data_IF_401267986215
#
_entry.id   IF_401267986215
#
_cell.length_a   1.000
_cell.length_b   1.000
_cell.length_c   1.000
_cell.angle_alpha   90.00
_cell.angle_beta   90.00
_cell.angle_gamma   90.00
#
_symmetry.space_group_name_H-M   'P 1'
#
loop_
_entity.id
_entity.type
_entity.pdbx_description
1 polymer ?
#
# COMPACT_ATOMS: atom_id res chain seq x y z
N UNK A 1 9.14 -46.48 20.44
CA UNK A 1 9.60 -47.48 20.94
C UNK A 1 8.95 -47.50 22.24
N UNK A 2 8.85 -48.77 22.51
CA UNK A 2 8.37 -49.19 24.12
C UNK A 2 8.99 -50.45 24.46
N UNK A 3 9.84 -50.57 25.87
CA UNK A 3 10.20 -52.12 25.78
C UNK A 3 9.73 -52.95 26.97
N UNK A 4 9.51 -54.34 26.79
CA UNK A 4 8.55 -55.31 27.24
C UNK A 4 9.29 -56.20 28.61
N UNK A 5 10.06 -55.80 29.64
CA UNK A 5 10.21 -56.32 30.41
C UNK A 5 9.39 -57.96 30.73
N UNK A 6 9.99 -59.17 30.26
CA UNK A 6 9.11 -60.12 30.46
C UNK A 6 9.91 -60.84 31.68
N UNK A 7 9.78 -61.79 32.36
CA UNK A 7 10.44 -63.43 33.47
C UNK A 7 11.06 -62.15 34.81
N UNK A 8 10.26 -62.83 35.60
CA UNK A 8 10.73 -63.36 36.74
C UNK A 8 9.72 -63.35 37.69
N UNK A 9 9.73 -64.72 38.62
CA UNK A 9 10.36 -65.89 38.76
C UNK A 9 9.10 -67.12 39.11
N UNK A 10 9.91 -67.96 39.34
CA UNK A 10 9.58 -69.54 39.31
C UNK A 10 9.63 -69.62 40.93
N UNK A 11 8.98 -70.35 41.46
CA UNK A 11 9.32 -70.82 42.95
C UNK A 11 7.97 -70.74 43.98
N UNK A 12 7.13 -71.60 44.59
CA UNK A 12 7.86 -72.23 45.43
C UNK A 12 7.02 -73.87 45.54
N UNK A 13 7.33 -74.81 46.20
CA UNK A 13 6.44 -75.71 45.97
C UNK A 13 6.80 -76.92 47.46
N UNK A 14 5.63 -77.35 48.14
CA UNK A 14 5.53 -78.05 49.48
C UNK A 14 4.98 -78.90 50.08
N UNK A 15 4.72 -80.19 49.73
CA UNK A 15 3.57 -80.90 50.85
C UNK A 15 2.53 -80.54 51.09
N UNK A 16 1.69 -81.51 52.35
CA UNK A 16 1.84 -82.51 53.08
C UNK A 16 2.19 -84.02 52.62
N UNK A 17 2.59 -84.97 53.14
CA UNK A 17 2.25 -86.22 53.02
C UNK A 17 1.93 -86.99 54.31
N UNK A 18 1.45 -87.95 54.85
CA UNK A 18 0.65 -88.49 56.55
C UNK A 18 0.25 -89.32 56.43
N UNK A 19 0.88 -91.02 56.77
CA UNK A 19 0.09 -91.44 56.13
C UNK A 19 0.07 -92.81 57.89
N UNK A 20 -0.59 -93.68 57.71
CA UNK A 20 -0.39 -94.63 58.99
C UNK A 20 -0.69 -94.50 60.29
N UNK A 21 -1.52 -95.29 61.47
CA UNK A 21 -1.82 -96.32 61.10
C UNK A 21 -1.99 -97.16 62.37
N UNK A 22 -2.81 -98.48 62.73
CA UNK A 22 -3.12 -99.32 64.25
C UNK A 22 -3.75 -99.93 64.48
N UNK A 23 -3.61 -101.64 64.48
CA UNK A 23 -4.29 -102.78 64.56
C UNK A 23 -3.38 -103.62 65.67
N UNK A 24 -4.15 -104.19 66.96
CA UNK A 24 -3.52 -105.45 67.86
C UNK A 24 -4.92 -105.06 68.95
N UNK A 25 -5.03 -105.98 70.08
CA UNK A 25 -4.93 -107.86 69.79
C UNK A 25 -4.57 -108.47 71.62
N UNK A 26 -5.66 -109.56 71.72
CA UNK A 26 -5.78 -110.17 73.48
C UNK A 26 -7.15 -110.75 73.17
N UNK A 27 -6.95 -111.74 73.76
CA UNK A 27 -6.33 -112.65 75.23
C UNK A 27 -6.98 -112.23 76.87
N UNK A 28 -7.00 -112.91 77.47
CA UNK A 28 -6.97 -114.77 77.92
C UNK A 28 -7.82 -115.01 79.09
N UNK A 29 -8.13 -116.65 79.52
CA UNK A 29 -8.37 -117.11 80.84
C UNK A 29 -9.82 -117.13 80.61
N UNK A 30 -10.30 -118.60 81.65
CA UNK A 30 -9.90 -119.55 82.54
C UNK A 30 -9.73 -120.22 83.49
N UNK A 31 -10.07 -121.33 84.12
CA UNK A 31 -10.33 -122.48 85.13
C UNK A 31 -11.16 -122.09 86.24
N UNK A 32 -12.20 -122.80 86.89
CA UNK A 32 -11.70 -124.37 87.57
C UNK A 32 -12.37 -125.37 88.06
N UNK A 33 -12.21 -126.56 88.26
CA UNK A 33 -12.86 -127.55 88.76
C UNK A 33 -12.91 -126.97 90.58
N UNK A 34 -13.30 -128.69 91.63
CA UNK A 34 -14.45 -129.53 91.81
C UNK A 34 -14.28 -130.36 92.74
N UNK A 35 -15.59 -130.83 92.65
CA UNK A 35 -16.03 -132.12 93.47
C UNK A 35 -15.27 -132.85 95.31
N UNK A 36 -16.73 -133.73 95.91
CA UNK A 36 -15.94 -134.99 96.98
C UNK A 36 -16.43 -134.62 98.04
N UNK A 37 -16.48 -135.67 99.38
CA UNK A 37 -17.13 -136.92 99.05
C UNK A 37 -16.72 -137.76 100.17
N UNK A 38 -18.40 -138.16 100.96
CA UNK A 38 -18.06 -139.16 101.88
C UNK A 38 -17.77 -140.27 102.58
N UNK A 39 -18.14 -141.17 103.50
CA UNK A 39 -17.80 -141.80 104.68
C UNK A 39 -18.19 -142.19 105.76
N UNK A 40 -18.82 -143.20 106.09
CA UNK A 40 -19.53 -143.88 107.14
C UNK A 40 -18.80 -145.65 107.39
N UNK A 41 -18.73 -145.81 109.09
CA UNK A 41 -18.89 -147.03 109.65
C UNK A 41 -19.58 -147.79 110.44
N UNK A 42 -19.33 -148.52 110.66
CA UNK A 42 -20.03 -149.48 111.43
C UNK A 42 -19.48 -150.61 112.28
N UNK A 43 -20.42 -151.17 113.31
CA UNK A 43 -20.14 -152.27 114.46
C UNK A 43 -20.77 -153.50 114.15
N UNK A 44 -20.54 -154.74 114.82
CA UNK A 44 -21.10 -156.18 114.64
C UNK A 44 -20.94 -156.57 116.08
N UNK A 45 -22.36 -157.58 116.58
CA UNK A 45 -22.41 -158.42 117.38
C UNK A 45 -22.44 -159.91 117.14
N UNK A 46 -22.57 -160.33 118.82
CA UNK A 46 -22.05 -162.59 118.85
C UNK A 46 -23.95 -163.11 118.69
N UNK A 47 -23.67 -164.07 118.54
CA UNK A 47 -25.09 -165.14 118.28
C UNK A 47 -25.54 -166.07 119.78
N UNK A 48 -26.54 -165.90 119.18
CA UNK A 48 -27.13 -166.82 120.89
C UNK A 48 -27.85 -168.46 119.50
N UNK A 49 -28.79 -169.08 120.30
CA UNK A 49 -29.22 -170.02 119.74
C UNK A 49 -30.48 -169.73 118.48
N UNK A 50 -30.29 -170.85 117.88
CA UNK A 50 -30.81 -170.59 116.04
C UNK A 50 -32.36 -171.69 116.28
N UNK A 51 -33.13 -170.64 116.07
CA UNK A 51 -34.54 -171.67 115.80
C UNK A 51 -35.13 -171.41 114.12
N UNK A 52 -36.06 -171.54 113.85
CA UNK A 52 -36.84 -171.63 112.25
C UNK A 52 -37.10 -170.28 112.29
N UNK A 53 -36.52 -169.62 110.82
CA UNK A 53 -36.35 -168.17 110.65
C UNK A 53 -38.00 -167.77 110.05
N UNK A 54 -38.47 -168.41 109.68
CA UNK A 54 -40.07 -168.27 109.37
C UNK A 54 -41.07 -168.34 110.20
N UNK A 55 -41.20 -169.36 111.65
CA UNK A 55 -42.39 -169.95 111.96
C UNK A 55 -41.86 -169.98 113.91
N UNK A 56 -40.64 -169.22 113.94
CA UNK A 56 -39.94 -169.73 115.38
C UNK A 56 -40.02 -171.11 115.96
N UNK A 57 -40.39 -171.98 115.33
CA UNK A 57 -40.22 -173.75 115.78
C UNK A 57 -38.79 -173.95 115.64
N UNK A 58 -38.55 -174.61 116.85
CA UNK A 58 -37.19 -175.12 117.06
C UNK A 58 -36.44 -176.01 116.42
N UNK A 59 -34.66 -175.85 115.90
CA UNK A 59 -34.69 -177.08 114.61
C UNK A 59 -34.11 -178.45 115.51
N UNK A 60 -34.58 -179.45 114.60
CA UNK A 60 -34.20 -180.41 114.95
C UNK A 60 -33.24 -180.96 115.10
N UNK A 61 -32.35 -181.52 116.48
CA UNK A 61 -30.63 -181.67 116.76
C UNK A 61 -30.19 -182.44 115.48
N UNK A 62 -29.00 -182.06 115.37
CA UNK A 62 -28.30 -182.25 114.06
C UNK A 62 -27.39 -183.90 114.62
N UNK A 63 -27.86 -184.44 113.69
CA UNK A 63 -26.74 -186.30 114.08
C UNK A 63 -25.23 -186.04 113.97
N UNK A 64 -24.37 -185.92 115.11
CA UNK A 64 -22.77 -186.04 115.25
C UNK A 64 -22.36 -187.61 114.99
N UNK A 65 -21.22 -187.20 114.64
CA UNK A 65 -20.30 -188.56 114.31
C UNK A 65 -20.03 -189.23 115.74
N UNK A 66 -19.26 -190.72 115.92
CA UNK A 66 -18.95 -191.33 116.94
C UNK A 66 -17.71 -191.11 117.54
N UNK A 67 -16.80 -189.89 117.17
CA UNK A 67 -15.80 -188.93 117.28
C UNK A 67 -16.33 -188.18 117.88
N UNK A 68 -17.83 -187.65 118.30
CA UNK A 68 -18.57 -186.78 119.01
C UNK A 68 -18.38 -184.83 117.91
N UNK A 69 -18.14 -185.33 116.45
CA UNK A 69 -17.86 -183.82 115.68
C UNK A 69 -19.36 -183.64 114.76
N UNK A 70 -19.08 -182.45 114.15
CA UNK A 70 -20.74 -182.39 113.07
C UNK A 70 -20.01 -182.69 112.24
N UNK A 71 -21.11 -183.44 111.29
CA UNK A 71 -20.41 -184.20 110.11
C UNK A 71 -20.75 -183.28 108.87
N UNK A 72 -19.71 -183.18 108.01
CA UNK A 72 -20.29 -181.06 107.69
C UNK A 72 -21.33 -181.03 106.78
N UNK A 73 -22.12 -179.94 107.11
CA UNK A 73 -22.80 -179.01 106.94
C UNK A 73 -23.22 -177.81 107.32
N UNK A 74 -23.73 -176.64 106.55
CA UNK A 74 -24.05 -175.49 106.64
C UNK A 74 -25.54 -175.98 107.42
N UNK A 75 -25.90 -174.80 108.76
CA UNK A 75 -26.67 -174.94 109.94
C UNK A 75 -28.22 -174.68 109.02
N UNK A 76 -28.91 -175.59 109.30
CA UNK A 76 -30.29 -175.06 109.10
C UNK A 76 -31.11 -174.12 109.43
N UNK A 77 -31.55 -173.38 108.77
CA UNK A 77 -32.06 -172.02 109.06
C UNK A 77 -34.09 -171.72 108.95
N UNK A 78 -34.33 -173.03 108.44
CA UNK A 78 -35.72 -173.53 108.32
C UNK A 78 -35.87 -175.28 108.82
N UNK A 79 -37.03 -175.03 109.32
CA UNK A 79 -37.42 -176.83 110.29
C UNK A 79 -38.29 -177.90 108.88
N UNK A 80 -38.58 -176.67 107.90
CA UNK A 80 -38.88 -177.63 106.68
C UNK A 80 -38.82 -176.70 105.73
N UNK A 81 -38.46 -177.01 104.00
CA UNK A 81 -38.71 -176.46 103.10
C UNK A 81 -40.06 -175.78 102.76
N UNK A 82 -41.05 -175.65 103.19
CA UNK A 82 -42.16 -174.57 103.12
C UNK A 82 -41.88 -173.83 103.66
N UNK A 83 -41.35 -173.39 104.94
CA UNK A 83 -40.94 -172.34 105.74
C UNK A 83 -39.79 -171.60 104.80
N UNK A 84 -38.95 -171.89 104.08
CA UNK A 84 -37.81 -171.56 103.35
C UNK A 84 -38.42 -170.52 102.17
N UNK A 85 -39.68 -171.53 101.35
CA UNK A 85 -39.92 -171.03 100.58
C UNK A 85 -40.81 -169.69 100.26
N UNK A 86 -42.02 -170.07 101.79
CA UNK A 86 -42.66 -169.29 102.43
C UNK A 86 -41.55 -167.70 103.08
N UNK A 87 -41.06 -167.79 103.38
CA UNK A 87 -39.67 -166.48 103.58
C UNK A 87 -38.98 -166.31 102.55
N UNK A 88 -39.27 -166.88 101.81
CA UNK A 88 -38.62 -166.16 100.32
C UNK A 88 -39.49 -165.68 99.97
N UNK A 89 -41.11 -165.75 99.61
CA UNK A 89 -41.66 -165.13 99.50
C UNK A 89 -42.08 -163.95 100.07
N UNK A 90 -42.05 -164.15 101.70
CA UNK A 90 -41.98 -162.74 102.41
C UNK A 90 -41.18 -162.39 102.08
N UNK A 91 -39.88 -162.25 101.69
CA UNK A 91 -38.89 -161.05 101.96
C UNK A 91 -38.96 -161.11 100.29
N UNK A 92 -39.41 -161.58 99.51
CA UNK A 92 -39.68 -160.90 97.93
C UNK A 92 -40.78 -159.70 97.92
N UNK A 93 -41.86 -160.33 98.56
CA UNK A 93 -42.49 -158.96 98.84
C UNK A 93 -42.30 -158.32 99.96
N UNK A 94 -41.77 -158.17 100.77
CA UNK A 94 -41.30 -157.05 101.10
C UNK A 94 -39.99 -156.47 100.05
N UNK A 95 -39.33 -156.86 100.06
CA UNK A 95 -38.35 -155.81 98.64
C UNK A 95 -39.30 -155.49 97.68
N UNK A 96 -40.32 -155.97 97.40
CA UNK A 96 -40.94 -155.58 95.89
C UNK A 96 -41.85 -154.55 96.72
N UNK A 97 -42.46 -154.38 97.93
CA UNK A 97 -43.33 -152.87 98.83
C UNK A 97 -42.29 -152.04 99.32
N UNK A 98 -41.26 -152.04 99.72
CA UNK A 98 -40.17 -150.92 99.85
C UNK A 98 -39.31 -150.68 98.82
N UNK A 99 -39.79 -150.83 97.88
CA UNK A 99 -39.23 -150.22 96.26
C UNK A 99 -40.81 -149.88 95.46
N UNK A 100 -41.83 -150.03 95.77
CA UNK A 100 -43.02 -150.30 95.03
C UNK A 100 -43.61 -148.31 95.57
N UNK A 101 -43.55 -148.48 97.14
CA UNK A 101 -43.78 -147.55 98.10
C UNK A 101 -43.24 -146.23 97.36
N UNK A 102 -42.32 -146.11 97.42
CA UNK A 102 -41.25 -145.53 97.03
C UNK A 102 -41.41 -144.78 95.89
N UNK A 103 -41.40 -145.71 95.02
CA UNK A 103 -41.37 -145.63 93.71
C UNK A 103 -43.02 -144.37 93.12
N UNK A 104 -44.10 -145.00 93.71
CA UNK A 104 -45.37 -144.31 93.63
C UNK A 104 -45.41 -143.63 94.85
N UNK A 105 -44.87 -143.10 95.50
CA UNK A 105 -44.74 -142.11 95.89
C UNK A 105 -43.86 -140.82 95.67
N UNK A 106 -42.59 -141.12 94.32
CA UNK A 106 -42.29 -140.53 93.80
C UNK A 106 -42.98 -140.06 92.57
N UNK A 107 -43.69 -140.94 91.83
CA UNK A 107 -44.46 -140.96 90.76
C UNK A 107 -45.61 -139.90 91.32
N UNK A 108 -46.15 -139.84 92.11
CA UNK A 108 -47.28 -139.29 92.87
C UNK A 108 -46.46 -137.62 93.13
N UNK A 109 -45.24 -137.29 93.48
CA UNK A 109 -44.48 -136.27 93.38
C UNK A 109 -44.52 -135.80 91.84
N UNK A 110 -43.48 -136.49 91.19
CA UNK A 110 -43.77 -136.03 89.66
C UNK A 110 -44.91 -136.03 89.00
N UNK A 111 -46.12 -136.22 89.33
CA UNK A 111 -47.28 -135.33 88.25
C UNK A 111 -47.72 -134.61 88.91
N UNK A 112 -47.13 -133.95 89.92
CA UNK A 112 -47.68 -133.13 91.22
C UNK A 112 -46.63 -131.87 90.66
N UNK A 113 -45.29 -132.30 90.84
CA UNK A 113 -44.42 -131.16 89.97
C UNK A 113 -44.53 -131.03 88.28
N UNK A 114 -44.33 -131.99 87.84
CA UNK A 114 -44.38 -131.93 86.68
C UNK A 114 -45.36 -130.60 85.84
N UNK A 115 -46.88 -130.56 86.37
CA UNK A 115 -47.29 -130.03 85.91
C UNK A 115 -46.89 -128.10 85.83
N UNK A 116 -46.92 -127.98 87.39
CA UNK A 116 -45.64 -127.01 88.13
C UNK A 116 -44.54 -126.23 87.73
N UNK A 117 -43.62 -127.61 87.16
CA UNK A 117 -42.66 -127.02 86.22
C UNK A 117 -43.05 -126.62 84.79
N UNK A 118 -43.91 -127.16 84.07
CA UNK A 118 -44.76 -126.63 83.40
C UNK A 118 -45.24 -125.56 82.80
N UNK A 119 -46.10 -124.70 84.04
CA UNK A 119 -46.68 -123.52 84.26
C UNK A 119 -45.17 -122.49 84.35
N UNK A 120 -44.18 -123.29 85.57
CA UNK A 120 -43.14 -122.24 85.44
C UNK A 120 -42.04 -122.21 84.09
N UNK A 121 -41.86 -123.33 83.43
CA UNK A 121 -41.15 -123.15 82.36
C UNK A 121 -42.29 -122.11 81.40
N UNK A 122 -43.34 -122.22 80.66
CA UNK A 122 -44.41 -121.12 80.29
C UNK A 122 -44.28 -119.93 80.52
N UNK A 123 -44.48 -119.35 82.05
CA UNK A 123 -44.01 -118.48 82.46
C UNK A 123 -42.44 -117.49 82.22
N UNK A 124 -41.51 -118.83 82.44
CA UNK A 124 -40.22 -118.00 81.76
C UNK A 124 -39.97 -118.00 80.13
N UNK A 125 -40.65 -118.63 79.47
CA UNK A 125 -40.70 -118.32 78.12
C UNK A 125 -41.77 -117.00 77.81
N UNK A 126 -42.68 -116.86 78.60
CA UNK A 126 -43.27 -116.01 78.43
C UNK A 126 -42.41 -114.48 79.10
N UNK A 127 -41.66 -114.35 80.15
CA UNK A 127 -40.81 -113.39 80.37
C UNK A 127 -39.79 -113.28 79.12
N UNK A 128 -38.98 -114.33 78.67
CA UNK A 128 -37.99 -113.91 77.77
C UNK A 128 -38.63 -113.35 76.38
N UNK A 129 -39.85 -113.78 76.31
CA UNK A 129 -40.57 -113.07 74.73
C UNK A 129 -40.89 -111.68 74.89
N UNK A 130 -41.13 -111.53 76.39
CA UNK A 130 -41.27 -110.53 76.62
C UNK A 130 -40.26 -109.27 76.69
N UNK A 131 -38.95 -109.33 77.11
CA UNK A 131 -37.40 -109.51 77.34
C UNK A 131 -37.08 -108.83 75.79
N UNK A 132 -37.41 -110.23 75.09
CA UNK A 132 -37.00 -109.87 73.69
C UNK A 132 -37.66 -108.80 72.61
N UNK A 133 -39.01 -108.43 72.88
CA UNK A 133 -39.91 -107.67 72.50
C UNK A 133 -39.48 -105.99 73.53
N UNK A 134 -39.08 -106.55 73.92
CA UNK A 134 -38.65 -104.95 75.46
C UNK A 134 -37.38 -104.65 74.74
N UNK A 135 -36.06 -105.27 74.18
CA UNK A 135 -35.05 -105.51 74.04
C UNK A 135 -35.41 -104.75 71.90
N UNK A 136 -35.63 -105.61 71.37
CA UNK A 136 -35.80 -104.95 69.87
C UNK A 136 -36.54 -103.81 70.06
N UNK A 137 -37.71 -103.79 70.65
CA UNK A 137 -38.26 -102.11 70.82
C UNK A 137 -37.42 -101.25 71.28
N UNK A 138 -36.61 -101.32 71.96
CA UNK A 138 -35.69 -100.44 72.62
C UNK A 138 -34.41 -100.35 71.38
N UNK A 139 -34.16 -101.35 70.94
CA UNK A 139 -32.93 -101.02 69.72
C UNK A 139 -33.76 -100.52 69.09
N UNK A 140 -35.05 -100.80 68.47
CA UNK A 140 -35.99 -99.97 67.03
C UNK A 140 -35.45 -98.44 67.37
N UNK A 141 -35.93 -97.82 68.45
CA UNK A 141 -35.71 -97.12 68.78
C UNK A 141 -34.70 -95.76 69.17
N UNK A 142 -33.84 -96.62 69.55
CA UNK A 142 -32.60 -96.52 69.51
C UNK A 142 -31.71 -96.01 67.81
N UNK A 143 -31.83 -97.10 67.21
CA UNK A 143 -32.14 -96.88 65.91
C UNK A 143 -32.74 -95.79 64.92
N UNK A 144 -33.75 -95.89 65.05
CA UNK A 144 -34.83 -94.44 65.00
C UNK A 144 -34.40 -93.00 65.25
N UNK A 145 -33.93 -93.04 66.37
CA UNK A 145 -33.40 -91.57 66.99
C UNK A 145 -32.01 -91.31 66.55
N UNK A 146 -31.54 -92.56 66.85
CA UNK A 146 -29.73 -92.68 65.36
C UNK A 146 -30.32 -91.71 64.14
N UNK A 147 -31.19 -92.53 63.21
CA UNK A 147 -31.12 -91.61 61.71
C UNK A 147 -31.61 -90.56 61.92
N UNK A 148 -32.77 -90.50 62.50
CA UNK A 148 -32.90 -88.93 63.00
C UNK A 148 -31.71 -87.67 63.42
N UNK A 149 -31.20 -88.27 64.34
CA UNK A 149 -29.82 -87.41 64.31
C UNK A 149 -28.94 -87.12 63.49
N UNK A 150 -28.93 -88.08 62.51
CA UNK A 150 -28.12 -88.18 61.36
C UNK A 150 -28.48 -87.30 60.58
N UNK A 151 -29.97 -87.63 60.20
CA UNK A 151 -30.62 -87.00 59.25
C UNK A 151 -30.66 -85.02 59.39
N UNK A 152 -30.78 -85.08 61.21
CA UNK A 152 -30.95 -83.49 61.33
C UNK A 152 -29.63 -82.92 61.17
N UNK A 153 -28.61 -83.66 61.16
CA UNK A 153 -26.92 -82.88 60.85
C UNK A 153 -26.33 -82.97 59.34
N UNK A 154 -27.21 -84.18 58.54
CA UNK A 154 -27.38 -83.66 57.25
C UNK A 154 -27.93 -82.55 56.75
N UNK A 155 -28.63 -82.21 57.29
CA UNK A 155 -29.70 -81.36 56.81
C UNK A 155 -29.31 -79.83 57.62
N UNK A 156 -28.73 -79.67 58.71
CA UNK A 156 -27.78 -78.43 59.18
C UNK A 156 -26.52 -78.38 58.35
N UNK A 157 -25.35 -79.19 57.75
CA UNK A 157 -24.54 -79.38 57.41
C UNK A 157 -24.61 -79.06 55.51
N UNK A 158 -26.06 -79.15 55.57
CA UNK A 158 -26.72 -78.54 54.14
C UNK A 158 -27.01 -77.33 54.42
N UNK A 159 -27.39 -76.85 55.22
CA UNK A 159 -27.99 -75.27 55.35
C UNK A 159 -26.37 -74.70 55.56
N UNK A 160 -25.51 -74.92 56.56
CA UNK A 160 -24.36 -74.27 56.89
C UNK A 160 -23.51 -73.91 55.26
N UNK A 161 -23.55 -75.21 54.34
CA UNK A 161 -23.38 -75.37 53.03
C UNK A 161 -23.75 -73.85 51.89
N UNK A 162 -25.04 -74.00 52.04
CA UNK A 162 -25.56 -72.95 51.70
C UNK A 162 -25.79 -71.54 51.88
N UNK A 163 -25.69 -71.36 53.00
CA UNK A 163 -25.31 -69.98 54.30
C UNK A 163 -23.94 -69.75 53.90
N UNK A 164 -22.91 -70.25 53.85
CA UNK A 164 -21.85 -70.00 52.93
C UNK A 164 -21.34 -69.26 51.70
N UNK A 165 -22.40 -70.11 50.75
CA UNK A 165 -22.37 -70.12 49.49
C UNK A 165 -23.23 -69.05 49.03
N UNK A 166 -24.39 -68.59 49.72
CA UNK A 166 -25.13 -67.14 49.63
C UNK A 166 -23.97 -65.80 50.42
N UNK A 167 -23.31 -65.95 51.06
CA UNK A 167 -22.14 -65.16 51.56
C UNK A 167 -20.75 -64.80 50.68
N UNK A 168 -20.73 -65.89 49.97
CA UNK A 168 -19.46 -65.71 49.18
C UNK A 168 -20.05 -64.90 47.93
N UNK A 169 -20.94 -65.26 46.87
CA UNK A 169 -21.81 -65.11 45.99
C UNK A 169 -21.87 -63.09 46.57
N UNK A 170 -22.21 -63.13 47.61
CA UNK A 170 -22.57 -61.61 48.15
C UNK A 170 -21.37 -60.82 48.44
N UNK A 171 -19.94 -61.53 48.65
CA UNK A 171 -18.82 -60.56 48.57
C UNK A 171 -18.23 -60.84 47.26
N UNK A 172 -18.35 -61.73 46.67
CA UNK A 172 -18.25 -61.52 44.76
C UNK A 172 -19.16 -60.83 44.27
N UNK A 173 -20.19 -60.61 44.40
CA UNK A 173 -21.43 -59.38 44.29
C UNK A 173 -21.13 -58.06 44.59
N UNK A 174 -20.43 -57.75 45.57
CA UNK A 174 -20.07 -56.70 46.33
C UNK A 174 -18.97 -56.09 45.94
N UNK A 175 -17.47 -56.72 45.38
CA UNK A 175 -16.63 -56.77 45.32
C UNK A 175 -16.61 -56.23 43.93
N UNK A 176 -17.26 -56.97 42.92
CA UNK A 176 -18.00 -56.63 41.53
C UNK A 176 -18.23 -55.26 41.72
N UNK A 177 -19.14 -55.20 42.42
CA UNK A 177 -19.69 -53.68 42.29
C UNK A 177 -19.03 -52.39 42.60
N UNK A 178 -17.83 -52.97 43.29
CA UNK A 178 -16.69 -51.50 44.18
C UNK A 178 -16.00 -51.37 42.70
N UNK A 179 -15.28 -52.70 41.99
CA UNK A 179 -14.71 -52.63 40.67
C UNK A 179 -15.32 -51.87 39.38
N UNK A 180 -16.70 -51.86 39.36
CA UNK A 180 -17.25 -51.50 38.16
C UNK A 180 -17.43 -49.93 38.53
N UNK A 181 -17.39 -49.56 39.91
CA UNK A 181 -17.65 -48.11 40.25
C UNK A 181 -16.23 -47.45 39.88
N UNK A 182 -15.11 -47.91 40.56
CA UNK A 182 -14.01 -47.86 40.11
C UNK A 182 -13.86 -47.18 38.59
N UNK A 183 -14.03 -48.58 38.24
CA UNK A 183 -13.87 -48.10 36.17
C UNK A 183 -14.68 -47.49 35.72
N UNK A 184 -15.57 -46.71 35.90
CA UNK A 184 -16.89 -45.77 35.66
C UNK A 184 -16.01 -44.37 36.00
N UNK A 185 -15.53 -44.48 37.40
CA UNK A 185 -15.07 -43.26 38.06
C UNK A 185 -13.37 -43.34 37.26
N UNK A 186 -12.75 -43.94 36.92
CA UNK A 186 -11.55 -44.07 35.45
C UNK A 186 -11.87 -43.83 34.28
N UNK A 187 -13.16 -43.99 34.01
CA UNK A 187 -13.20 -43.62 32.61
C UNK A 187 -13.96 -42.12 32.74
N UNK A 188 -14.69 -41.65 33.61
CA UNK A 188 -15.34 -40.20 33.77
C UNK A 188 -14.02 -39.58 34.04
N UNK A 189 -13.06 -40.09 34.52
CA UNK A 189 -11.65 -39.16 34.91
C UNK A 189 -10.83 -39.09 33.50
N UNK A 190 -11.28 -40.03 32.78
CA UNK A 190 -10.09 -39.81 31.62
C UNK A 190 -11.00 -39.13 30.25
N UNK A 191 -12.62 -39.44 30.28
CA UNK A 191 -13.35 -38.53 29.69
C UNK A 191 -12.95 -37.24 29.83
N UNK A 192 -13.24 -36.74 30.56
CA UNK A 192 -12.90 -35.06 31.54
C UNK A 192 -11.64 -34.86 31.07
N UNK A 193 -10.51 -35.33 31.24
CA UNK A 193 -9.23 -35.58 30.56
C UNK A 193 -9.46 -34.24 29.23
N UNK A 194 -9.67 -35.69 28.30
CA UNK A 194 -9.17 -35.59 26.68
C UNK A 194 -10.28 -34.18 26.37
N UNK A 195 -11.53 -33.91 26.98
CA UNK A 195 -12.91 -32.74 27.23
C UNK A 195 -11.35 -31.60 27.00
N UNK A 196 -11.05 -31.41 28.23
CA UNK A 196 -10.22 -30.57 28.88
C UNK A 196 -8.82 -29.92 27.61
N UNK A 197 -8.29 -31.02 27.18
CA UNK A 197 -7.54 -31.60 26.07
C UNK A 197 -7.87 -30.54 24.95
N UNK A 198 -8.99 -31.54 24.56
CA UNK A 198 -9.65 -31.08 23.21
C UNK A 198 -10.33 -29.58 23.25
N UNK A 199 -10.14 -28.59 24.84
CA UNK A 199 -10.60 -27.27 24.90
C UNK A 199 -9.95 -26.93 24.80
N UNK A 200 -8.34 -27.20 25.38
CA UNK A 200 -7.50 -26.28 25.54
C UNK A 200 -6.68 -26.46 23.95
N UNK A 201 -6.76 -27.49 23.24
CA UNK A 201 -5.84 -27.24 21.66
C UNK A 201 -6.81 -26.19 20.80
N UNK A 202 -8.46 -26.42 21.08
CA UNK A 202 -9.03 -25.24 20.48
C UNK A 202 -8.94 -23.98 20.53
N UNK A 203 -8.65 -23.61 22.24
CA UNK A 203 -8.20 -22.37 22.19
C UNK A 203 -6.92 -22.29 21.96
N UNK A 204 -5.96 -23.02 21.58
CA UNK A 204 -4.96 -22.58 21.06
C UNK A 204 -5.22 -22.55 19.48
N UNK A 205 -5.06 -23.42 19.01
CA UNK A 205 -5.55 -23.18 17.38
C UNK A 205 -6.64 -21.78 17.26
N UNK A 206 -6.95 -21.27 18.18
CA UNK A 206 -8.01 -19.99 17.94
C UNK A 206 -7.06 -19.09 18.52
N UNK A 207 -6.09 -18.89 19.44
CA UNK A 207 -5.59 -18.02 19.26
C UNK A 207 -4.35 -18.06 18.08
N UNK A 208 -3.67 -19.19 17.60
CA UNK A 208 -2.60 -19.11 16.21
C UNK A 208 -3.07 -18.60 15.16
N UNK A 209 -4.48 -18.88 14.84
CA UNK A 209 -5.63 -18.04 13.89
C UNK A 209 -5.92 -16.64 14.06
N UNK A 210 -5.96 -16.45 14.82
CA UNK A 210 -6.10 -14.77 15.10
C UNK A 210 -4.83 -14.05 15.18
N UNK A 211 -3.46 -15.03 15.64
CA UNK A 211 -2.07 -14.41 15.39
C UNK A 211 -1.68 -14.30 13.57
N UNK A 212 -2.15 -15.13 13.29
CA UNK A 212 -2.01 -15.11 11.76
C UNK A 212 -2.91 -13.81 10.72
N UNK A 213 -4.02 -13.79 11.38
CA UNK A 213 -4.94 -12.61 10.67
C UNK A 213 -4.28 -11.11 11.21
N UNK A 214 -3.87 -11.08 12.06
CA UNK A 214 -2.73 -10.17 12.68
C UNK A 214 -1.54 -9.91 11.66
N UNK A 215 -1.23 -10.89 11.41
CA UNK A 215 0.38 -10.90 10.94
C UNK A 215 -0.20 -10.28 9.57
N UNK A 216 -1.43 -11.03 9.07
CA UNK A 216 -1.72 -10.90 7.71
C UNK A 216 -2.47 -9.44 7.66
N UNK A 217 -3.38 -8.99 8.42
CA UNK A 217 -3.51 -7.89 8.34
C UNK A 217 -2.49 -6.31 8.71
N UNK A 218 -1.49 -6.70 9.16
CA UNK A 218 -0.47 -5.71 9.09
C UNK A 218 0.48 -5.92 8.14
N UNK A 219 0.98 -7.08 7.41
CA UNK A 219 1.48 -7.53 6.20
C UNK A 219 0.54 -6.75 4.94
N UNK A 220 -0.55 -6.75 5.11
CA UNK A 220 -1.93 -6.24 3.99
C UNK A 220 -1.08 -4.58 3.93
N UNK A 221 -1.86 -3.99 5.33
CA UNK A 221 -1.56 -2.89 5.68
C UNK A 221 -0.43 -2.28 5.49
N UNK A 222 1.03 -2.95 5.48
CA UNK A 222 2.24 -2.32 5.17
C UNK A 222 2.68 -2.35 3.31
N UNK A 223 1.61 -3.49 2.88
CA UNK A 223 1.73 -3.51 1.44
C UNK A 223 0.93 -2.39 0.80
N UNK A 224 -0.04 -1.35 1.58
CA UNK A 224 -0.89 -0.55 1.07
C UNK A 224 0.10 0.26 1.47
N UNK A 225 0.69 0.93 2.69
CA UNK A 225 1.60 1.87 3.07
C UNK A 225 2.76 2.00 1.64
N UNK A 226 3.45 0.90 1.47
CA UNK A 226 4.53 0.65 0.11
C UNK A 226 3.70 0.88 -0.93
N UNK A 227 2.74 1.24 -1.64
CA UNK A 227 2.26 1.48 -2.33
C UNK A 227 1.59 2.91 -2.56
N UNK A 228 1.14 3.31 -1.57
CA UNK A 228 1.19 4.72 -1.39
C UNK A 228 2.43 5.28 -1.37
N UNK A 229 3.27 5.22 -0.73
CA UNK A 229 4.61 5.54 -0.92
C UNK A 229 5.56 5.52 -2.31
N UNK A 230 5.25 4.38 -2.78
CA UNK A 230 5.61 4.28 -4.01
C UNK A 230 4.84 5.71 -5.30
N UNK A 231 3.28 5.37 -5.19
CA UNK A 231 2.47 6.57 -6.29
C UNK A 231 3.21 7.87 -5.65
N UNK A 232 3.52 8.28 -4.16
CA UNK A 232 3.62 9.49 -3.86
C UNK A 232 5.18 9.93 -4.59
N UNK A 233 6.22 9.05 -4.57
CA UNK A 233 7.49 9.04 -5.04
C UNK A 233 7.58 9.30 -6.48
N UNK A 234 6.46 8.94 -7.57
CA UNK A 234 6.11 8.79 -8.94
C UNK A 234 5.64 10.03 -9.17
N UNK A 235 4.80 10.59 -8.30
CA UNK A 235 4.03 11.80 -8.53
C UNK A 235 5.13 13.13 -8.14
N UNK A 236 6.12 12.99 -7.05
CA UNK A 236 7.14 13.74 -7.06
C UNK A 236 8.56 13.62 -8.01
N UNK A 237 8.28 12.45 -8.70
CA UNK A 237 9.53 12.60 -9.92
C UNK A 237 8.79 13.29 -10.78
N UNK A 238 7.28 13.08 -11.66
CA UNK A 238 6.91 13.43 -12.39
C UNK A 238 6.79 15.06 -12.12
N UNK A 239 6.37 15.50 -10.99
CA UNK A 239 6.15 17.03 -10.66
C UNK A 239 7.67 17.55 -10.51
N UNK A 240 9.35 17.04 -10.66
CA UNK A 240 10.58 17.28 -10.85
C UNK A 240 10.58 17.23 -12.33
N UNK A 241 10.13 16.72 -13.10
CA UNK A 241 10.45 16.23 -14.54
C UNK A 241 9.72 17.60 -14.77
N UNK A 242 8.05 17.96 -14.90
CA UNK A 242 7.70 18.73 -15.18
C UNK A 242 7.97 20.50 -14.80
N UNK A 243 8.81 20.51 -13.97
CA UNK A 243 9.76 21.88 -13.27
C UNK A 243 10.69 21.86 -14.21
N UNK A 244 11.75 20.60 -14.00
CA UNK A 244 13.26 20.66 -15.09
C UNK A 244 12.69 21.41 -16.71
N UNK A 245 11.10 20.82 -17.54
CA UNK A 245 11.28 21.45 -18.59
C UNK A 245 10.42 22.65 -18.65
N UNK A 246 9.81 23.39 -17.46
CA UNK A 246 9.38 24.43 -17.22
C UNK A 246 10.88 25.68 -17.44
N UNK A 247 11.99 24.91 -16.29
CA UNK A 247 12.81 25.58 -16.30
C UNK A 247 13.60 25.63 -17.59
N UNK A 248 13.75 24.46 -18.51
CA UNK A 248 14.32 24.83 -19.68
C UNK A 248 14.26 24.86 -20.45
N UNK A 249 12.36 25.48 -20.50
CA UNK A 249 11.68 26.66 -21.15
C UNK A 249 11.81 27.87 -21.00
N UNK A 250 11.96 28.34 -19.99
CA UNK A 250 12.09 29.46 -19.31
C UNK A 250 13.63 29.85 -19.94
N UNK A 251 14.48 29.54 -19.75
CA UNK A 251 16.03 29.29 -20.02
C UNK A 251 16.33 29.38 -21.60
N UNK A 252 15.11 28.64 -22.29
CA UNK A 252 15.16 28.67 -23.68
C UNK A 252 14.22 30.34 -24.23
N UNK A 253 13.51 30.70 -23.42
CA UNK A 253 12.92 32.29 -23.42
C UNK A 253 13.65 33.29 -23.03
N UNK A 254 14.73 33.19 -22.06
CA UNK A 254 15.68 34.29 -21.53
C UNK A 254 16.56 34.17 -22.91
N UNK A 255 17.06 33.30 -23.21
CA UNK A 255 18.04 33.43 -24.27
C UNK A 255 17.69 33.51 -25.96
N UNK A 256 16.59 33.40 -26.18
CA UNK A 256 16.22 34.19 -27.12
C UNK A 256 15.83 35.81 -26.98
N UNK A 257 15.35 36.04 -25.67
CA UNK A 257 15.22 37.63 -25.42
C UNK A 257 16.50 38.05 -25.36
N UNK A 258 17.46 37.51 -24.64
CA UNK A 258 19.07 37.77 -24.70
C UNK A 258 19.16 38.31 -26.10
N UNK A 259 18.92 37.51 -27.20
CA UNK A 259 19.61 37.51 -28.23
C UNK A 259 18.10 38.70 -29.33
N UNK A 260 17.50 38.66 -29.27
CA UNK A 260 16.46 39.86 -29.62
C UNK A 260 17.08 41.07 -29.10
N UNK A 261 17.27 41.19 -27.81
CA UNK A 261 18.13 42.58 -27.22
C UNK A 261 19.43 42.72 -27.72
N UNK A 262 20.25 41.70 -27.89
CA UNK A 262 21.88 41.81 -28.77
C UNK A 262 21.44 42.22 -30.12
N UNK A 263 20.37 41.75 -30.79
CA UNK A 263 20.49 41.99 -32.46
C UNK A 263 19.50 43.87 -32.04
N UNK A 264 18.59 43.88 -31.21
CA UNK A 264 17.83 45.24 -30.81
C UNK A 264 19.37 46.41 -30.58
N UNK A 265 20.27 46.00 -29.86
CA UNK A 265 21.47 46.52 -29.24
C UNK A 265 22.65 46.69 -30.77
N UNK A 266 22.27 46.14 -31.53
CA UNK A 266 23.24 45.81 -32.64
C UNK A 266 22.79 47.46 -33.82
N UNK A 267 21.32 46.89 -33.84
CA UNK A 267 20.49 47.77 -35.02
C UNK A 267 20.31 49.07 -34.98
N UNK A 268 20.27 49.83 -32.97
CA UNK A 268 20.40 50.82 -32.22
C UNK A 268 22.39 51.46 -32.74
N UNK A 269 23.18 50.91 -32.37
CA UNK A 269 24.21 51.59 -32.17
C UNK A 269 25.06 51.35 -33.82
N UNK A 270 24.42 50.32 -34.83
CA UNK A 270 24.61 50.40 -36.19
C UNK A 270 23.43 52.01 -37.15
N UNK A 271 22.43 52.18 -36.97
CA UNK A 271 21.66 53.53 -36.59
C UNK A 271 22.28 54.60 -35.85
N UNK A 272 22.94 54.75 -34.67
CA UNK A 272 23.79 55.45 -34.17
C UNK A 272 24.86 55.83 -35.14
N UNK A 273 25.67 54.97 -35.41
CA UNK A 273 26.79 54.82 -36.32
C UNK A 273 26.64 56.08 -37.87
N UNK A 274 25.23 55.36 -38.20
CA UNK A 274 24.44 56.23 -39.28
C UNK A 274 23.95 57.50 -39.76
N UNK A 275 23.60 58.40 -37.91
CA UNK A 275 23.61 59.16 -37.59
C UNK A 275 24.46 60.09 -37.16
N UNK A 276 25.66 59.17 -37.00
CA UNK A 276 27.14 60.15 -36.60
C UNK A 276 27.57 60.47 -37.33
N UNK A 277 27.54 59.41 -38.53
CA UNK A 277 27.84 60.26 -40.25
C UNK A 277 27.29 60.71 -41.10
N UNK A 278 26.39 60.77 -40.83
CA UNK A 278 24.66 61.69 -41.37
C UNK A 278 25.26 63.50 -40.81
N UNK A 279 25.35 62.92 -39.76
CA UNK A 279 25.96 64.35 -38.55
C UNK A 279 27.21 65.15 -39.27
N UNK A 280 28.29 63.88 -39.83
CA UNK A 280 29.08 64.64 -40.12
C UNK A 280 29.52 65.22 -41.64
N UNK A 281 28.90 64.46 -42.49
CA UNK A 281 28.68 64.59 -43.55
C UNK A 281 27.57 65.48 -44.10
N UNK A 282 26.76 66.20 -43.07
CA UNK A 282 26.04 67.33 -43.16
C UNK A 282 26.66 67.90 -42.35
N UNK A 283 27.64 68.52 -41.69
CA UNK A 283 28.61 69.54 -40.99
C UNK A 283 29.54 69.47 -42.02
N UNK A 284 30.23 68.59 -43.01
CA UNK A 284 31.24 69.29 -44.55
C UNK A 284 30.21 69.55 -45.23
N UNK A 285 28.98 69.46 -46.10
CA UNK A 285 28.05 70.07 -46.75
C UNK A 285 28.11 71.52 -45.95
N UNK A 286 27.60 71.86 -44.88
CA UNK A 286 27.64 72.77 -44.03
C UNK A 286 28.98 73.90 -44.28
N UNK A 287 29.80 72.78 -44.28
CA UNK A 287 31.07 73.48 -44.31
C UNK A 287 31.13 74.18 -45.89
N UNK A 288 30.95 73.44 -46.59
CA UNK A 288 30.88 73.80 -48.18
C UNK A 288 29.65 74.89 -48.18
N UNK A 289 28.89 74.77 -47.94
CA UNK A 289 27.71 75.65 -48.30
C UNK A 289 28.31 77.11 -47.49
N UNK A 290 28.73 77.16 -46.51
CA UNK A 290 29.55 78.43 -46.02
C UNK A 290 30.84 78.86 -46.35
N UNK A 291 31.60 78.04 -46.93
CA UNK A 291 32.40 78.45 -48.58
C UNK A 291 32.20 79.30 -49.38
N UNK A 292 30.74 78.62 -49.87
CA UNK A 292 30.33 78.94 -51.29
C UNK A 292 29.67 80.65 -50.77
N UNK A 293 28.76 80.46 -49.43
CA UNK A 293 28.31 81.66 -48.75
C UNK A 293 29.07 82.75 -48.85
N UNK A 294 30.14 82.34 -48.19
CA UNK A 294 31.43 83.36 -47.95
C UNK A 294 31.79 84.39 -49.49
N UNK A 295 32.07 82.77 -50.35
CA UNK A 295 32.48 83.23 -52.04
C UNK A 295 31.40 84.02 -52.90
N UNK A 296 29.92 83.66 -52.42
CA UNK A 296 29.04 84.54 -53.23
C UNK A 296 28.84 85.99 -52.04
N UNK A 297 29.42 85.84 -51.16
CA UNK A 297 29.33 87.49 -50.57
C UNK A 297 30.67 88.11 -51.02
N UNK A 298 31.72 87.46 -51.22
CA UNK A 298 32.88 88.09 -52.21
C UNK A 298 32.39 88.67 -52.99
N UNK A 299 32.20 87.77 -54.20
CA UNK A 299 31.81 88.24 -55.32
C UNK A 299 30.61 89.20 -55.43
N UNK A 300 29.13 88.60 -54.39
CA UNK A 300 28.67 90.53 -54.30
C UNK A 300 29.45 91.55 -54.08
N UNK A 301 30.22 91.55 -52.97
CA UNK A 301 31.43 92.26 -52.62
C UNK A 301 31.72 93.33 -54.09
N UNK A 302 32.22 92.02 -54.79
CA UNK A 302 33.41 92.59 -56.40
C UNK A 302 32.23 93.12 -56.87
N UNK A 303 31.15 92.72 -57.05
CA UNK A 303 29.96 93.22 -58.03
C UNK A 303 29.35 94.28 -57.39
N UNK A 304 29.18 94.72 -56.28
CA UNK A 304 28.72 96.15 -55.98
C UNK A 304 30.33 97.16 -55.90
N UNK A 305 31.62 96.75 -55.75
CA UNK A 305 32.32 97.86 -56.01
C UNK A 305 33.00 97.71 -57.30
N UNK A 306 32.47 97.38 -58.44
CA UNK A 306 32.00 96.99 -59.85
C UNK A 306 31.07 98.03 -60.35
N UNK A 307 29.95 97.96 -59.22
CA UNK A 307 28.77 99.16 -59.48
C UNK A 307 29.10 100.54 -59.12
N UNK A 308 30.06 100.33 -58.17
CA UNK A 308 30.66 101.51 -57.42
C UNK A 308 31.27 102.28 -58.67
N UNK A 309 32.27 101.90 -59.06
CA UNK A 309 32.88 102.05 -59.98
C UNK A 309 32.26 102.52 -61.52
N UNK A 310 31.34 101.63 -61.59
CA UNK A 310 30.63 101.76 -62.78
C UNK A 310 29.65 103.46 -62.83
N UNK A 311 29.36 103.37 -61.18
CA UNK A 311 28.72 104.35 -61.01
C UNK A 311 29.58 106.19 -60.69
N UNK A 312 30.82 105.52 -60.55
CA UNK A 312 31.84 107.03 -60.31
C UNK A 312 32.04 107.39 -61.61
N UNK A 313 32.35 106.62 -62.43
CA UNK A 313 32.49 106.66 -63.45
C UNK A 313 31.29 107.31 -65.13
N UNK A 314 30.14 106.91 -64.48
CA UNK A 314 29.08 107.47 -65.21
C UNK A 314 28.95 109.16 -64.58
N UNK A 315 29.00 109.09 -63.28
CA UNK A 315 29.20 110.17 -62.70
C UNK A 315 30.15 111.12 -63.43
N UNK A 316 31.62 110.72 -63.42
CA UNK A 316 32.53 111.46 -64.28
C UNK A 316 32.28 111.79 -65.24
N UNK A 317 31.79 110.61 -66.35
CA UNK A 317 31.05 111.09 -67.36
C UNK A 317 29.79 112.35 -67.88
N UNK A 318 29.13 111.99 -66.47
CA UNK A 318 28.04 113.17 -66.65
C UNK A 318 28.77 114.59 -66.39
N UNK A 319 29.52 115.24 -65.69
CA UNK A 319 30.31 116.10 -65.23
C UNK A 319 31.07 116.51 -66.62
N UNK A 320 31.92 115.29 -67.14
CA UNK A 320 32.62 116.13 -68.52
C UNK A 320 31.48 115.88 -69.38
N UNK A 321 30.30 115.71 -69.64
CA UNK A 321 29.25 116.12 -70.49
C UNK A 321 28.80 117.41 -70.24
N UNK A 322 28.56 117.53 -69.01
CA UNK A 322 28.03 119.07 -68.82
C UNK A 322 29.34 120.37 -68.68
N UNK A 323 30.54 119.81 -68.91
CA UNK A 323 31.46 120.13 -68.68
C UNK A 323 31.18 120.73 -70.78
N UNK A 324 31.09 119.58 -71.47
CA UNK A 324 31.24 119.83 -72.95
C UNK A 324 30.02 120.78 -73.38
N UNK A 325 28.74 120.91 -72.49
CA UNK A 325 27.90 121.11 -73.10
C UNK A 325 28.10 122.61 -72.68
N UNK A 326 28.10 122.82 -71.43
CA UNK A 326 28.63 124.29 -71.12
C UNK A 326 29.61 125.36 -72.06
N UNK A 327 30.86 124.47 -72.19
CA UNK A 327 31.66 125.29 -73.19
C UNK A 327 31.44 124.97 -74.62
N UNK A 328 29.94 124.03 -75.01
CA UNK A 328 29.92 124.32 -75.86
C UNK A 328 28.87 125.73 -76.32
N UNK A 329 27.74 125.98 -75.34
CA UNK A 329 27.12 127.11 -75.14
C UNK A 329 27.91 128.52 -75.10
N UNK A 330 28.80 128.64 -74.58
CA UNK A 330 29.61 129.63 -74.27
C UNK A 330 30.45 129.71 -75.89
N UNK A 331 31.24 128.55 -76.14
CA UNK A 331 31.01 128.98 -78.22
C UNK A 331 30.36 129.61 -79.05
N UNK A 332 28.99 128.69 -78.77
CA UNK A 332 27.97 129.21 -79.27
C UNK A 332 27.51 130.59 -79.63
N UNK A 333 27.62 131.75 -77.79
CA UNK A 333 27.23 132.87 -77.72
C UNK A 333 28.17 133.63 -78.31
N UNK A 334 29.34 133.53 -77.75
CA UNK A 334 30.47 133.92 -78.71
C UNK A 334 30.39 134.04 -80.39
N UNK A 335 29.96 132.86 -81.11
CA UNK A 335 29.88 132.84 -82.31
C UNK A 335 28.40 133.22 -83.03
N UNK A 336 27.83 133.69 -81.92
CA UNK A 336 26.22 134.42 -82.08
C UNK A 336 26.73 136.08 -81.92
N UNK A 337 27.37 136.30 -81.04
CA UNK A 337 27.86 137.98 -80.14
C UNK A 337 28.69 138.01 -81.56
N UNK A 338 29.68 137.47 -81.81
CA UNK A 338 30.57 138.11 -83.48
C UNK A 338 30.30 138.28 -84.81
N UNK A 339 29.07 137.07 -85.04
CA UNK A 339 28.05 137.52 -86.28
C UNK A 339 27.08 139.18 -86.01
N UNK A 340 26.44 138.92 -84.72
CA UNK A 340 25.70 140.18 -84.17
C UNK A 340 26.73 141.69 -84.31
N UNK A 341 27.89 141.63 -84.38
CA UNK A 341 29.10 142.52 -84.54
C UNK A 341 29.09 142.87 -86.07
N UNK A 342 29.68 141.86 -87.13
CA UNK A 342 29.57 141.58 -88.54
C UNK A 342 28.56 142.00 -89.00
N UNK A 343 27.75 141.81 -88.71
CA UNK A 343 26.58 142.68 -89.10
C UNK A 343 25.87 144.03 -89.11
N UNK A 344 26.16 144.50 -87.54
CA UNK A 344 26.28 145.79 -87.44
C UNK A 344 27.41 146.78 -88.28
N UNK A 345 29.07 146.49 -88.39
CA UNK A 345 30.03 147.12 -89.09
C UNK A 345 29.56 146.78 -90.84
N UNK A 346 28.81 146.18 -91.23
CA UNK A 346 28.19 145.96 -92.80
C UNK A 346 26.95 146.80 -92.81
N UNK A 347 25.83 146.58 -91.58
CA UNK A 347 25.09 148.01 -92.21
C UNK A 347 26.01 149.41 -92.17
N UNK A 348 26.73 150.03 -91.38
CA UNK A 348 27.33 151.24 -90.65
C UNK A 348 28.50 151.51 -92.24
N UNK A 349 28.57 149.74 -92.58
CA UNK A 349 29.56 150.24 -94.13
C UNK A 349 28.56 150.76 -95.39
N UNK A 350 27.40 150.06 -95.41
CA UNK A 350 26.54 150.41 -96.32
C UNK A 350 25.52 151.79 -96.46
N UNK A 351 25.59 152.16 -95.21
CA UNK A 351 24.52 153.32 -95.03
C UNK A 351 26.16 154.56 -94.92
N UNK A 352 27.18 154.59 -94.98
CA UNK A 352 28.26 155.54 -95.65
C UNK A 352 28.71 155.11 -97.09
N UNK A 353 28.49 153.86 -97.88
CA UNK A 353 28.63 153.97 -98.92
C UNK A 353 27.64 155.05 -99.85
N UNK A 354 26.11 154.65 -99.47
CA UNK A 354 24.99 155.18 -100.01
C UNK A 354 25.09 156.87 -99.69
N UNK A 355 25.81 157.48 -98.47
CA UNK A 355 26.13 159.02 -98.38
C UNK A 355 26.72 159.09 -99.08
N UNK A 356 27.60 158.78 -99.15
CA UNK A 356 29.13 159.07 -100.53
C UNK A 356 27.97 158.44 -102.20
N UNK A 357 27.19 157.86 -102.35
CA UNK A 357 26.63 157.91 -103.79
C UNK A 357 26.28 159.15 -104.31
N UNK A 358 25.40 159.32 -102.75
CA UNK A 358 24.48 160.70 -102.85
C UNK A 358 24.83 161.55 -103.29
N UNK A 359 26.42 161.87 -102.86
CA UNK A 359 26.79 163.25 -102.58
C UNK A 359 27.74 162.82 -104.04
N UNK A 360 28.17 162.00 -104.56
CA UNK A 360 28.42 162.25 -106.06
C UNK A 360 27.62 162.64 -106.75
N UNK A 361 26.49 162.06 -106.92
CA UNK A 361 25.40 162.20 -107.69
C UNK A 361 24.87 163.59 -107.44
N UNK A 362 24.74 164.28 -106.24
CA UNK A 362 24.71 165.61 -106.29
C UNK A 362 25.55 166.34 -106.67
N UNK A 363 27.25 166.17 -106.81
CA UNK A 363 27.98 166.72 -107.29
C UNK A 363 27.97 166.82 -108.89
N UNK A 364 27.31 165.67 -109.90
CA UNK A 364 27.60 165.31 -110.90
C UNK A 364 26.30 166.62 -111.53
N UNK A 365 25.17 166.43 -111.28
CA UNK A 365 23.55 167.50 -111.61
C UNK A 365 24.34 169.06 -111.21
N UNK A 366 25.19 168.95 -110.39
CA UNK A 366 25.57 170.22 -110.39
C UNK A 366 26.64 170.94 -111.51
N UNK A 367 27.82 170.21 -111.48
CA UNK A 367 28.84 169.97 -112.45
C UNK A 367 28.40 170.14 -114.28
N UNK A 368 27.02 168.97 -113.97
CA UNK A 368 26.35 169.36 -115.69
C UNK A 368 25.53 170.45 -115.91
N UNK A 369 24.80 171.39 -114.37
CA UNK A 369 24.25 172.43 -114.55
C UNK A 369 24.51 173.79 -115.04
N UNK A 370 26.12 173.53 -114.45
CA UNK A 370 27.38 174.60 -114.90
C UNK A 370 27.55 174.58 -115.88
N UNK A 371 27.94 173.25 -116.89
CA UNK A 371 27.96 172.91 -118.08
C UNK A 371 27.15 173.52 -119.18
N UNK A 372 25.99 173.16 -118.83
CA UNK A 372 24.78 173.66 -119.65
C UNK A 372 24.62 175.39 -119.29
N UNK A 373 24.92 175.89 -118.49
CA UNK A 373 24.64 177.52 -118.51
C UNK A 373 25.50 178.26 -119.41
N UNK A 374 26.58 177.81 -119.47
CA UNK A 374 28.05 178.17 -119.61
C UNK A 374 27.91 177.50 -121.49
N UNK A 375 27.47 176.39 -122.29
CA UNK A 375 26.75 176.44 -123.22
C UNK A 375 25.95 177.17 -123.80
N UNK A 376 24.76 177.66 -122.94
CA UNK A 376 23.58 178.54 -123.88
C UNK A 376 24.20 180.17 -123.72
N UNK A 377 25.64 180.22 -122.98
CA UNK A 377 26.44 181.90 -123.41
C UNK A 377 26.72 181.60 -124.60
N UNK A 378 28.21 180.76 -124.65
CA UNK A 378 29.01 180.36 -125.76
C UNK A 378 27.87 180.10 -127.21
N UNK A 379 26.62 179.72 -126.90
CA UNK A 379 25.66 179.70 -128.46
C UNK A 379 24.95 181.05 -128.73
N UNK A 380 24.65 181.96 -127.40
CA UNK A 380 24.43 183.16 -128.04
C UNK A 380 25.44 184.09 -128.93
N UNK A 381 26.47 183.90 -128.28
CA UNK A 381 27.90 184.79 -128.30
C UNK A 381 27.92 184.40 -130.13
N UNK A 382 27.43 183.54 -130.67
CA UNK A 382 27.54 183.16 -131.95
C UNK A 382 26.83 183.60 -132.72
N UNK A 383 25.23 183.44 -132.14
CA UNK A 383 24.30 183.70 -132.49
C UNK A 383 23.96 185.28 -133.00
N UNK A 384 24.73 185.86 -131.74
CA UNK A 384 25.22 187.61 -132.35
C UNK A 384 26.17 187.80 -133.55
N UNK A 385 27.30 186.78 -133.05
CA UNK A 385 28.12 187.03 -134.28
C UNK A 385 27.96 186.84 -135.81
N UNK A 386 26.91 185.57 -135.74
CA UNK A 386 26.53 185.46 -137.11
C UNK A 386 25.11 185.99 -137.47
N UNK A 387 24.59 187.10 -136.92
CA UNK A 387 23.98 187.95 -137.30
C UNK A 387 24.36 189.56 -137.81
N UNK A 388 25.63 189.49 -137.22
CA UNK A 388 26.40 190.52 -137.82
C UNK A 388 27.45 190.61 -138.94
N UNK A 389 27.66 189.00 -139.25
CA UNK A 389 28.14 188.68 -140.31
C UNK A 389 27.32 188.51 -141.70
N UNK A 390 26.10 188.06 -141.31
CA UNK A 390 25.07 188.13 -142.32
C UNK A 390 24.39 189.59 -142.78
N UNK A 391 24.59 190.86 -142.19
CA UNK A 391 24.53 192.20 -142.02
C UNK A 391 25.51 192.45 -143.03
N UNK A 392 26.98 192.28 -143.37
CA UNK A 392 27.91 192.30 -143.75
C UNK A 392 27.93 191.82 -145.12
N UNK A 393 27.31 191.04 -144.81
CA UNK A 393 26.99 190.06 -146.53
C UNK A 393 26.27 190.46 -147.53
N UNK A 394 25.35 191.46 -146.92
CA UNK A 394 24.21 192.20 -147.27
C UNK A 394 25.15 193.33 -148.23
N UNK A 395 26.00 194.14 -147.46
CA UNK A 395 26.90 195.05 -148.29
C UNK A 395 27.76 194.86 -149.43
N UNK A 396 28.57 193.54 -149.29
CA UNK A 396 29.65 193.13 -149.97
C UNK A 396 28.44 192.97 -151.00
N UNK A 397 27.34 192.52 -151.18
CA UNK A 397 27.02 192.36 -152.39
C UNK A 397 26.11 192.93 -153.34
N UNK A 398 26.15 194.62 -152.79
CA UNK A 398 25.72 195.12 -153.58
C UNK A 398 26.76 196.31 -154.33
N UNK A 399 27.82 196.08 -152.95
CA UNK A 399 29.32 196.56 -153.88
C UNK A 399 29.29 195.95 -155.21
N UNK A 400 29.66 194.23 -154.64
CA UNK A 400 29.87 193.44 -156.19
C UNK A 400 29.25 194.00 -157.38
N UNK A 401 27.90 194.27 -157.34
CA UNK A 401 26.74 194.62 -158.03
C UNK A 401 26.81 195.63 -158.94
N UNK A 402 27.35 196.82 -158.65
CA UNK A 402 27.54 197.92 -159.19
C UNK A 402 29.08 198.66 -159.56
N UNK A 403 29.84 198.03 -158.81
CA UNK A 403 31.52 198.47 -159.36
C UNK A 403 31.57 197.39 -160.44
N UNK A 404 30.66 196.22 -161.04
CA UNK A 404 30.69 195.58 -162.42
C UNK A 404 30.04 197.26 -163.50
N UNK A 405 29.57 198.08 -163.51
CA UNK A 405 29.26 198.99 -164.08
C UNK A 405 30.19 200.93 -163.90
N UNK A 406 31.25 201.01 -163.30
CA UNK A 406 32.16 202.04 -163.55
C UNK A 406 33.61 200.87 -163.86
N UNK A 407 33.50 200.58 -165.01
CA UNK A 407 34.19 200.34 -165.87
C UNK A 407 34.53 201.72 -166.67
N UNK A 408 34.24 202.59 -166.27
CA UNK A 408 34.26 204.47 -166.29
C UNK A 408 34.23 205.23 -165.38
N UNK A 409 35.76 206.30 -165.32
CA UNK A 409 35.83 207.25 -164.56
C UNK A 409 36.64 207.11 -162.76
N UNK A 410 37.10 208.29 -162.18
CA UNK A 410 37.96 207.51 -161.38
C UNK A 410 38.11 208.20 -160.14
N UNK A 411 38.92 207.65 -159.18
CA UNK A 411 39.88 208.54 -158.60
C UNK A 411 39.56 208.82 -156.80
N UNK A 412 40.91 209.05 -156.00
CA UNK A 412 40.46 209.57 -154.85
C UNK A 412 40.19 209.05 -153.29
N UNK A 413 41.36 208.63 -152.70
CA UNK A 413 42.01 209.43 -151.16
C UNK A 413 41.29 209.63 -150.36
N UNK A 414 41.38 208.60 -148.78
CA UNK A 414 41.10 208.77 -147.87
C UNK A 414 39.80 209.54 -147.46
N UNK A 415 39.49 209.57 -146.00
CA UNK A 415 40.67 210.02 -144.74
C UNK A 415 40.43 209.67 -143.59
N UNK A 416 40.85 209.58 -142.65
CA UNK A 416 40.22 209.78 -141.15
C UNK A 416 38.70 209.47 -140.40
N UNK A 417 39.13 208.57 -139.31
CA UNK A 417 38.38 209.35 -137.86
C UNK A 417 37.08 209.09 -137.27
N UNK A 418 37.45 208.80 -135.71
CA UNK A 418 36.75 209.11 -135.14
C UNK A 418 34.68 209.13 -134.49
N UNK A 419 34.83 208.69 -133.31
CA UNK A 419 33.38 209.21 -132.72
C UNK A 419 31.99 208.15 -132.79
N UNK A 420 31.26 207.94 -131.83
CA UNK A 420 30.01 207.12 -132.17
C UNK A 420 29.71 206.87 -131.06
N UNK A 421 28.50 207.59 -129.75
CA UNK A 421 27.97 207.42 -129.18
C UNK A 421 27.07 206.34 -128.71
N UNK A 422 26.71 205.49 -127.39
CA UNK A 422 25.05 205.17 -127.15
C UNK A 422 25.75 203.93 -126.65
N UNK A 423 25.30 202.97 -125.85
CA UNK A 423 24.00 203.67 -124.78
C UNK A 423 24.33 202.92 -123.43
#
# INVERSE_FOLDING_TARGET
>A
MIEDPRQQDESDAARPAGTSGGSAAGEERFTGEGTGGEGFGGEAAGRETAACVHCGEPLPSEPLDEEGRRKGGRPRLYCRKACADAASRARRAQQAAAVSEPLAEAASLADRLLPAAGELSGLLTRLLERLETAESGALARIAAAEAEAAQARAEAEAAEQRAETAERRRREALNAARDDRQAREQAERLAARVRAEAEEARREAWQEAVAHERARGQAEAAGEAAQAARRVAEDARNAAETAREETAAELRAVRQALEELRAAHARQSGRLAAAERAVAEAAAEGTVLREQAQGARQQAGLAEERARMAREQAEHLRERAETAETARDLARADAEAARAALDRVRADAEAVADRARQEVARAHTETERAHAVRQGAEERVRELQAALEAAGARDARMDELMTALTALAPARKGPDGREGQGS
#
